data_IF_018255262346
#
_entry.id   IF_018255262346
#
_cell.length_a   1.000
_cell.length_b   1.000
_cell.length_c   1.000
_cell.angle_alpha   90.00
_cell.angle_beta   90.00
_cell.angle_gamma   90.00
#
_symmetry.space_group_name_H-M   'P 1'
#
loop_
_entity.id
_entity.type
_entity.pdbx_description
1 polymer ?
#
# COMPACT_ATOMS: atom_id res chain seq x y z
N UNK A 1 4.14 39.91 -12.86
CA UNK A 1 3.48 39.94 -12.70
C UNK A 1 4.10 38.99 -12.49
N UNK A 2 3.76 39.16 -12.58
CA UNK A 2 3.98 38.83 -12.43
C UNK A 2 4.34 38.11 -12.33
N UNK A 3 3.90 38.70 -12.29
CA UNK A 3 3.57 37.98 -12.75
C UNK A 3 4.08 37.49 -12.49
N UNK A 4 4.71 37.84 -12.89
CA UNK A 4 4.16 38.21 -13.00
C UNK A 4 4.54 36.82 -12.54
N UNK A 5 4.51 37.41 -12.94
CA UNK A 5 4.28 37.22 -12.79
C UNK A 5 4.70 36.44 -12.88
N UNK A 6 4.84 36.73 -13.47
CA UNK A 6 4.16 36.57 -12.67
C UNK A 6 3.90 35.75 -13.17
N UNK A 7 4.39 36.51 -13.29
CA UNK A 7 3.54 36.02 -13.39
C UNK A 7 3.99 35.29 -13.54
N UNK A 8 3.46 35.71 -13.62
CA UNK A 8 3.16 35.11 -13.46
C UNK A 8 2.74 34.68 -13.41
N UNK A 9 2.89 34.98 -14.25
CA UNK A 9 2.02 34.64 -13.69
C UNK A 9 1.38 33.89 -14.25
N UNK A 10 0.90 33.99 -14.39
CA UNK A 10 0.52 33.64 -14.29
C UNK A 10 -0.50 33.21 -14.88
N UNK A 11 -0.02 33.19 -15.05
CA UNK A 11 -1.03 32.83 -15.16
C UNK A 11 -1.21 31.57 -14.73
N UNK A 12 -1.21 32.02 -15.73
CA UNK A 12 -2.07 30.96 -15.11
C UNK A 12 -2.75 30.53 -15.29
N UNK A 13 -3.05 30.76 -15.10
CA UNK A 13 -3.41 30.03 -15.57
C UNK A 13 -3.68 28.95 -14.93
N UNK A 14 -3.06 29.64 -15.06
CA UNK A 14 -4.26 28.79 -15.33
C UNK A 14 -3.95 27.86 -14.06
N UNK A 15 -4.11 28.32 -13.65
CA UNK A 15 -3.72 27.87 -12.34
C UNK A 15 -4.91 26.62 -12.37
N UNK A 16 -3.98 25.58 -12.24
CA UNK A 16 -4.98 24.16 -12.62
C UNK A 16 -5.56 24.16 -11.39
N UNK A 17 -6.77 24.01 -10.84
CA UNK A 17 -7.19 23.46 -9.83
C UNK A 17 -7.23 21.98 -10.14
N UNK A 18 -6.40 21.00 -9.13
CA UNK A 18 -6.68 20.10 -8.44
C UNK A 18 -7.88 19.08 -8.81
N UNK A 19 -7.56 17.83 -9.05
CA UNK A 19 -8.90 17.33 -8.82
C UNK A 19 -8.99 16.57 -7.82
N UNK A 20 -10.43 16.42 -7.59
CA UNK A 20 -10.75 15.58 -6.05
C UNK A 20 -9.70 14.28 -6.08
N UNK A 21 -9.62 13.60 -7.00
CA UNK A 21 -8.86 12.54 -7.21
C UNK A 21 -6.91 12.63 -7.19
N UNK A 22 -6.66 13.66 -7.53
CA UNK A 22 -5.39 14.07 -7.24
C UNK A 22 -4.91 14.82 -5.78
N UNK A 23 -5.93 15.43 -5.37
CA UNK A 23 -6.01 15.72 -3.69
C UNK A 23 -6.23 14.52 -2.61
N UNK A 24 -6.88 13.41 -3.07
CA UNK A 24 -7.10 12.38 -2.60
C UNK A 24 -5.37 11.93 -2.61
N UNK A 25 -4.72 11.42 -3.47
CA UNK A 25 -3.55 11.11 -4.15
C UNK A 25 -2.32 11.57 -3.14
N UNK A 26 -2.75 12.91 -3.06
CA UNK A 26 -1.46 13.39 -2.33
C UNK A 26 -1.45 13.63 -0.57
N UNK A 27 -2.99 13.64 -0.20
CA UNK A 27 -3.16 13.86 1.19
C UNK A 27 -2.96 11.97 1.69
N UNK A 28 -2.88 11.05 0.93
CA UNK A 28 -2.65 9.59 0.99
C UNK A 28 -1.10 9.49 0.98
N UNK A 29 -0.44 10.25 0.29
CA UNK A 29 1.29 10.43 0.05
C UNK A 29 1.58 10.88 1.31
N UNK A 30 1.57 12.21 1.43
CA UNK A 30 1.73 12.79 3.24
C UNK A 30 1.31 12.00 4.28
N UNK A 31 0.00 11.40 4.16
CA UNK A 31 -0.09 10.54 5.36
C UNK A 31 0.73 9.03 5.76
N UNK A 32 0.78 8.63 4.74
CA UNK A 32 1.85 7.29 4.19
C UNK A 32 3.42 8.28 4.46
N UNK A 33 3.99 9.45 4.48
CA UNK A 33 5.12 9.83 4.80
C UNK A 33 5.24 9.74 6.03
N UNK A 34 4.09 10.59 6.40
CA UNK A 34 4.46 10.92 8.17
C UNK A 34 4.59 9.30 9.09
N UNK A 35 4.41 8.55 8.48
CA UNK A 35 4.64 6.99 9.55
C UNK A 35 5.21 5.79 8.78
N UNK A 36 5.94 6.41 7.49
CA UNK A 36 6.86 5.16 7.20
C UNK A 36 7.81 5.37 6.13
N UNK A 37 7.95 6.89 6.25
CA UNK A 37 9.34 7.50 5.40
C UNK A 37 8.88 7.45 3.75
N UNK A 38 9.61 7.51 3.63
CA UNK A 38 9.83 8.67 1.93
C UNK A 38 9.15 7.27 1.27
N UNK A 39 8.64 7.67 -0.12
CA UNK A 39 8.29 7.13 -1.47
C UNK A 39 8.95 6.58 -2.24
N UNK A 40 8.88 5.61 -2.63
CA UNK A 40 10.25 4.89 -3.13
C UNK A 40 9.53 5.21 -4.81
N UNK A 41 9.83 5.81 -5.58
CA UNK A 41 9.22 6.06 -6.73
C UNK A 41 10.12 5.60 -8.03
N UNK A 42 9.62 4.94 -9.02
CA UNK A 42 10.41 4.51 -10.85
C UNK A 42 8.93 4.08 -11.03
N UNK A 43 9.75 3.44 -12.17
CA UNK A 43 8.75 3.02 -13.62
C UNK A 43 8.23 0.80 -13.05
N UNK A 44 6.99 0.91 -13.32
CA UNK A 44 6.18 -0.01 -13.16
C UNK A 44 6.80 -1.07 -11.82
N UNK A 45 6.74 0.11 -10.86
CA UNK A 45 6.33 -0.48 -9.39
C UNK A 45 5.08 -1.22 -9.02
N UNK A 46 4.82 -2.38 -9.49
CA UNK A 46 3.63 -2.83 -9.70
C UNK A 46 3.88 -4.51 -8.85
N UNK A 47 2.98 -5.03 -8.70
CA UNK A 47 2.91 -6.39 -8.37
C UNK A 47 4.00 -6.96 -7.52
N UNK A 48 4.77 -8.08 -8.03
CA UNK A 48 6.18 -8.34 -7.66
C UNK A 48 7.32 -7.86 -7.61
N UNK A 49 7.10 -6.69 -8.63
CA UNK A 49 8.61 -5.48 -8.86
C UNK A 49 8.42 -4.43 -8.04
N UNK A 50 7.00 -4.14 -7.08
CA UNK A 50 7.16 -3.24 -5.98
C UNK A 50 7.35 -4.28 -5.03
N UNK A 51 7.36 -5.40 -4.74
CA UNK A 51 7.57 -6.48 -3.92
C UNK A 51 9.50 -6.34 -3.44
N UNK A 52 9.53 -6.79 -5.17
CA UNK A 52 11.33 -7.16 -4.66
C UNK A 52 11.71 -5.58 -4.52
N UNK A 53 11.82 -4.69 -5.03
CA UNK A 53 11.73 -3.80 -4.53
C UNK A 53 12.02 -2.98 -3.27
N UNK A 54 11.31 -3.14 -2.92
CA UNK A 54 10.86 -3.13 -1.25
C UNK A 54 11.73 -3.81 -0.38
N UNK A 55 11.71 -5.57 -0.98
CA UNK A 55 12.93 -5.97 -0.52
C UNK A 55 14.85 -5.45 -0.62
N UNK A 56 14.58 -4.92 -1.58
CA UNK A 56 15.89 -4.08 -1.72
C UNK A 56 16.05 -3.20 -0.66
N UNK A 57 15.12 -2.07 -1.01
CA UNK A 57 15.38 -0.54 -0.47
C UNK A 57 15.25 -0.81 1.26
N UNK A 58 14.21 -1.59 1.56
CA UNK A 58 13.44 -1.90 3.15
C UNK A 58 13.74 -0.73 3.96
N UNK A 59 12.65 0.06 3.04
CA UNK A 59 12.34 1.44 3.85
C UNK A 59 10.91 1.70 2.96
N UNK A 60 10.37 2.89 3.90
CA UNK A 60 9.45 3.71 2.75
C UNK A 60 8.19 3.04 2.32
N UNK A 61 7.71 3.45 1.16
CA UNK A 61 6.56 2.92 0.79
C UNK A 61 6.07 2.68 -0.68
N UNK A 62 5.74 2.31 -2.01
CA UNK A 62 5.04 2.32 -2.54
C UNK A 62 3.82 2.24 -3.20
N UNK A 63 3.34 3.40 -3.38
CA UNK A 63 1.92 4.16 -3.45
C UNK A 63 1.79 3.22 -4.95
N UNK A 64 0.49 2.78 -4.90
CA UNK A 64 0.18 1.37 -6.20
C UNK A 64 0.24 0.80 -6.42
N UNK A 65 1.23 -0.23 -5.46
CA UNK A 65 1.82 -1.29 -5.90
C UNK A 65 0.83 -2.74 -6.40
N UNK A 66 -0.19 -2.68 -5.92
CA UNK A 66 -1.69 -3.68 -6.09
C UNK A 66 -2.59 -2.66 -6.45
N UNK A 67 -3.21 -3.56 -7.24
CA UNK A 67 -4.77 -2.61 -7.72
C UNK A 67 -5.99 -3.80 -7.65
N UNK A 68 -7.20 -3.37 -7.26
CA UNK A 68 -8.16 -4.37 -7.24
C UNK A 68 -9.57 -3.59 -7.71
N UNK A 69 -10.36 -4.08 -8.46
CA UNK A 69 -11.61 -2.98 -8.88
C UNK A 69 -12.29 -3.10 -7.51
N UNK A 70 -12.38 -3.69 -6.64
CA UNK A 70 -13.65 -3.90 -5.45
C UNK A 70 -12.41 -2.67 -4.31
N UNK A 71 -11.55 -2.62 -4.60
CA UNK A 71 -10.73 -1.82 -3.03
C UNK A 71 -10.32 -0.61 -4.05
N UNK A 72 -9.94 -0.41 -5.02
CA UNK A 72 -8.71 0.43 -5.89
C UNK A 72 -7.42 0.58 -5.01
N UNK A 73 -6.51 1.18 -5.04
CA UNK A 73 -5.06 0.63 -4.86
C UNK A 73 -4.70 0.85 -3.62
N UNK A 74 -3.78 -0.28 -3.96
CA UNK A 74 -3.58 -0.83 -2.47
C UNK A 74 -1.57 -0.39 -2.24
N UNK A 75 -1.79 -0.36 -1.49
CA UNK A 75 0.05 0.78 -1.47
C UNK A 75 0.67 -0.92 -0.33
N UNK A 76 2.23 -0.47 -0.82
CA UNK A 76 2.66 -1.59 0.42
C UNK A 76 3.79 -1.06 0.80
N UNK A 77 3.86 -1.09 1.94
CA UNK A 77 4.93 -0.18 2.78
C UNK A 77 5.64 -1.19 3.15
N UNK A 78 7.04 -0.34 3.71
CA UNK A 78 8.09 -1.82 4.39
C UNK A 78 7.55 -1.84 5.93
N UNK A 79 7.40 -0.69 6.74
CA UNK A 79 6.80 -1.04 8.06
C UNK A 79 7.34 -1.12 9.35
N UNK A 80 6.77 -1.58 10.09
CA UNK A 80 7.30 -1.55 11.15
C UNK A 80 7.27 -3.26 11.67
N UNK A 81 7.31 -3.30 13.49
CA UNK A 81 6.72 -4.47 13.65
C UNK A 81 5.41 -4.84 13.90
N UNK A 82 4.51 -3.60 13.33
CA UNK A 82 3.01 -3.93 13.82
C UNK A 82 2.43 -4.09 12.10
N UNK A 83 3.01 -3.59 11.16
CA UNK A 83 2.24 -3.95 9.92
C UNK A 83 3.34 -3.57 8.56
N UNK A 84 3.27 -4.10 7.59
CA UNK A 84 3.68 -3.73 6.80
C UNK A 84 4.82 -4.95 6.56
N UNK A 85 5.92 -5.22 4.89
CA UNK A 85 6.63 -6.28 4.92
C UNK A 85 7.69 -6.39 6.02
N UNK A 86 7.91 -5.58 7.22
CA UNK A 86 8.97 -6.14 8.35
C UNK A 86 8.57 -6.62 9.15
N UNK A 87 6.73 -6.58 9.19
CA UNK A 87 6.31 -6.88 10.21
C UNK A 87 5.88 -8.57 9.55
N UNK A 88 5.55 -8.40 8.26
CA UNK A 88 5.45 -9.91 7.80
C UNK A 88 6.17 -10.98 8.08
N UNK A 89 8.15 -10.42 7.59
CA UNK A 89 8.97 -11.31 7.80
C UNK A 89 9.29 -11.80 9.20
N UNK A 90 9.50 -10.46 10.28
CA UNK A 90 9.26 -11.05 11.66
C UNK A 90 8.54 -12.17 12.19
N UNK A 91 7.05 -12.23 11.73
CA UNK A 91 6.02 -12.93 12.09
C UNK A 91 6.14 -14.25 11.38
N UNK A 92 6.64 -14.47 10.55
CA UNK A 92 6.12 -15.94 9.33
C UNK A 92 7.50 -16.43 10.26
N UNK A 93 8.56 -16.02 10.30
CA UNK A 93 9.76 -16.74 10.88
C UNK A 93 10.12 -16.87 12.21
N UNK A 94 8.89 -16.10 12.81
CA UNK A 94 8.76 -16.51 14.49
C UNK A 94 8.21 -17.38 14.29
N UNK A 95 6.79 -17.65 13.65
CA UNK A 95 5.94 -18.36 13.91
C UNK A 95 5.81 -20.21 13.16
N UNK A 96 7.37 -20.06 12.35
CA UNK A 96 8.22 -20.86 11.40
C UNK A 96 7.60 -21.23 10.12
N UNK A 97 6.47 -20.26 9.55
CA UNK A 97 5.96 -20.19 7.90
C UNK A 97 6.65 -20.20 7.35
N UNK A 98 6.94 -20.54 6.04
CA UNK A 98 7.48 -20.54 4.83
C UNK A 98 7.36 -18.95 4.61
N UNK A 99 8.14 -18.54 4.69
CA UNK A 99 8.67 -17.05 4.25
C UNK A 99 8.61 -16.64 2.86
N UNK A 100 9.14 -17.43 2.65
CA UNK A 100 9.56 -16.87 0.74
C UNK A 100 8.16 -17.64 0.13
N UNK A 101 7.60 -18.47 0.65
CA UNK A 101 6.05 -18.87 -0.10
C UNK A 101 5.17 -17.69 0.02
N UNK A 102 5.28 -17.26 1.40
CA UNK A 102 4.01 -16.51 1.94
C UNK A 102 4.30 -14.83 0.95
N UNK A 103 5.40 -14.65 0.49
CA UNK A 103 6.06 -13.50 0.27
C UNK A 103 5.59 -13.61 -1.79
N UNK A 104 6.60 -15.37 -2.19
CA UNK A 104 5.98 -14.98 -3.67
C UNK A 104 4.48 -15.10 -4.20
N UNK A 105 3.53 -15.63 -3.26
CA UNK A 105 2.32 -15.50 -3.26
C UNK A 105 1.56 -14.29 -2.81
N UNK A 106 2.18 -13.17 -2.46
CA UNK A 106 1.87 -12.25 -1.95
C UNK A 106 1.16 -11.78 -3.23
N UNK A 107 1.46 -11.24 -4.43
CA UNK A 107 0.94 -10.56 -5.29
C UNK A 107 -0.45 -11.17 -5.91
N UNK A 108 -0.06 -12.69 -6.33
CA UNK A 108 -1.07 -13.75 -6.85
C UNK A 108 -2.45 -13.34 -5.76
N UNK A 109 -2.48 -13.39 -4.67
CA UNK A 109 -3.09 -13.56 -3.47
C UNK A 109 -4.02 -12.61 -3.47
N UNK A 110 -3.45 -11.06 -3.69
CA UNK A 110 -3.82 -9.71 -3.53
C UNK A 110 -4.69 -9.80 -5.02
N UNK A 111 -4.45 -10.37 -6.48
CA UNK A 111 -5.08 -10.12 -7.15
C UNK A 111 -6.38 -10.96 -7.64
N UNK A 112 -6.06 -12.01 -7.05
CA UNK A 112 -6.65 -13.25 -7.78
C UNK A 112 -7.76 -13.99 -6.50
N UNK A 113 -6.94 -13.42 -4.94
CA UNK A 113 -7.86 -13.83 -3.96
C UNK A 113 -9.60 -13.00 -3.28
N UNK A 114 -10.46 -13.85 -2.49
CA UNK A 114 -11.55 -13.44 -2.01
C UNK A 114 -11.24 -12.39 -0.63
N UNK A 115 -12.51 -11.26 -1.63
CA UNK A 115 -12.27 -10.07 -0.46
C UNK A 115 -13.07 -10.61 0.83
N UNK A 116 -12.28 -10.60 2.04
CA UNK A 116 -13.29 -10.80 3.03
C UNK A 116 -13.82 -9.41 3.62
N UNK A 117 -14.96 -9.05 3.90
CA UNK A 117 -15.24 -7.50 4.71
C UNK A 117 -15.51 -7.58 6.29
N UNK A 118 -15.37 -8.77 6.92
CA UNK A 118 -15.49 -8.70 8.23
C UNK A 118 -14.89 -8.38 9.10
N UNK A 119 -13.80 -7.28 8.98
CA UNK A 119 -13.48 -6.28 10.06
C UNK A 119 -13.27 -4.89 9.44
N UNK A 120 -14.36 -4.77 8.57
CA UNK A 120 -14.44 -3.38 7.36
C UNK A 120 -14.92 -2.32 8.93
N UNK A 121 -15.51 -2.68 9.71
CA UNK A 121 -16.08 -1.63 10.42
C UNK A 121 -14.28 -1.17 10.90
N UNK A 122 -13.73 -1.71 11.61
CA UNK A 122 -12.13 -1.50 11.73
C UNK A 122 -11.40 -1.08 11.12
N UNK A 123 -11.53 -1.06 10.07
CA UNK A 123 -10.47 -0.27 9.16
C UNK A 123 -9.91 -1.36 7.97
N UNK A 124 -9.77 -2.77 8.40
CA UNK A 124 -9.56 -3.58 8.06
C UNK A 124 -10.49 -4.42 6.92
N UNK A 125 -9.68 -4.93 6.12
CA UNK A 125 -10.17 -6.46 5.66
C UNK A 125 -9.09 -7.19 5.28
N UNK A 126 -9.59 -8.42 4.45
CA UNK A 126 -8.69 -9.16 4.37
C UNK A 126 -8.79 -9.92 2.92
N UNK A 127 -8.02 -10.83 2.48
CA UNK A 127 -8.08 -11.12 1.00
C UNK A 127 -7.42 -12.36 1.44
N UNK A 128 -8.19 -13.59 1.19
CA UNK A 128 -8.29 -14.93 1.10
C UNK A 128 -7.78 -15.45 -0.50
N UNK A 129 -6.62 -16.22 -1.02
CA UNK A 129 -6.28 -16.80 -1.83
C UNK A 129 -6.30 -18.17 -1.01
N UNK A 130 -6.62 -19.68 -1.52
CA UNK A 130 -5.78 -20.69 -0.95
C UNK A 130 -5.76 -20.54 0.91
N UNK A 131 -5.01 -21.45 1.09
CA UNK A 131 -4.53 -21.44 2.32
C UNK A 131 -3.97 -19.60 2.82
N UNK A 132 -3.59 -18.89 2.32
CA UNK A 132 -3.15 -17.65 2.46
C UNK A 132 -4.30 -16.18 2.77
N UNK A 133 -3.48 -15.99 3.43
CA UNK A 133 -4.23 -14.82 3.67
C UNK A 133 -3.68 -13.31 3.76
N UNK A 134 -4.19 -12.41 2.98
CA UNK A 134 -3.63 -11.40 3.06
C UNK A 134 -4.86 -10.03 4.05
N UNK A 135 -3.80 -9.48 4.98
CA UNK A 135 -4.78 -8.39 5.88
C UNK A 135 -4.81 -7.10 5.27
N UNK A 136 -5.94 -6.32 4.97
CA UNK A 136 -5.15 -4.62 4.70
C UNK A 136 -5.93 -3.50 5.71
N UNK A 137 -5.07 -2.72 5.99
CA UNK A 137 -5.58 -1.86 6.71
C UNK A 137 -6.09 -1.13 5.57
N UNK A 138 -7.89 -0.46 5.87
CA UNK A 138 -8.50 0.63 4.45
C UNK A 138 -8.53 1.98 4.91
N UNK A 139 -8.13 2.04 6.64
CA UNK A 139 -7.73 3.47 7.26
C UNK A 139 -6.67 3.62 7.51
N UNK A 140 -6.11 4.98 7.99
CA UNK A 140 -5.30 5.11 8.90
C UNK A 140 -5.36 6.40 9.11
N UNK A 141 -5.90 6.87 10.76
CA UNK A 141 -5.84 8.00 11.63
C UNK A 141 -7.16 9.26 10.75
N UNK A 142 -8.20 7.92 10.23
CA UNK A 142 -9.75 8.63 9.41
C UNK A 142 -9.50 8.84 8.35
N UNK A 143 -8.04 8.67 7.43
CA UNK A 143 -7.96 8.67 6.13
C UNK A 143 -8.43 7.03 5.35
N UNK A 144 -8.89 7.12 4.59
CA UNK A 144 -8.97 5.68 3.26
C UNK A 144 -7.86 5.85 2.86
N UNK A 145 -7.04 4.74 3.56
CA UNK A 145 -5.67 4.50 2.90
C UNK A 145 -5.56 2.76 2.72
N UNK A 146 -5.44 2.16 1.75
CA UNK A 146 -5.27 0.72 1.85
C UNK A 146 -4.28 0.52 1.43
N UNK A 147 -3.76 -0.49 2.62
CA UNK A 147 -1.87 -1.12 2.41
C UNK A 147 -1.80 -2.17 3.12
N UNK A 148 -0.64 -2.90 2.93
CA UNK A 148 -0.46 -4.55 3.57
C UNK A 148 -0.17 -4.37 4.67
N UNK A 149 -0.99 -4.88 6.14
CA UNK A 149 -0.85 -5.05 7.25
C UNK A 149 0.11 -6.15 7.67
N UNK A 150 -0.40 -7.23 6.60
CA UNK A 150 0.51 -8.67 7.07
C UNK A 150 -0.28 -9.76 6.09
N UNK A 151 0.56 -10.69 5.77
CA UNK A 151 0.17 -11.95 5.46
C UNK A 151 0.77 -13.40 6.03
N UNK A 152 -0.18 -14.19 6.00
CA UNK A 152 0.29 -15.46 6.22
C UNK A 152 -0.33 -16.50 6.00
N UNK A 153 -0.10 -18.02 6.42
CA UNK A 153 -0.84 -18.92 6.25
C UNK A 153 -1.58 -19.50 6.94
N UNK A 154 -2.89 -20.27 6.64
CA UNK A 154 -3.97 -20.21 7.42
C UNK A 154 -3.32 -21.88 8.04
N UNK A 155 -3.88 -22.71 9.22
CA UNK A 155 -3.50 -23.76 9.35
C UNK A 155 -4.17 -24.86 8.26
N UNK A 156 -3.44 -25.93 7.99
CA UNK A 156 -3.88 -26.23 7.05
C UNK A 156 -4.33 -27.75 7.91
N UNK A 157 -5.85 -27.14 8.87
CA UNK A 157 -6.71 -28.84 9.61
C UNK A 157 -8.17 -27.89 8.93
#
# INVERSE_FOLDING_TARGET
>A
HPRDSGGKFSTFGAGTRKSKSQLKREHKAKTLEQFYGEEIKGKNLKGRRALFKMLEERKGFIRGAFHRDDIGDIDLVWGDSEAGLEHIIQRRMDKGQNLKRVLMNLSTAIQNGRLERAGERNGSVAIRYGKQRVCLSTRKKGRDISFVITAYELDAK
#
